data_IF_352118787025
#
_entry.id   IF_352118787025
#
_cell.length_a   1.000
_cell.length_b   1.000
_cell.length_c   1.000
_cell.angle_alpha   90.00
_cell.angle_beta   90.00
_cell.angle_gamma   90.00
#
_symmetry.space_group_name_H-M   'P 1'
#
loop_
_entity.id
_entity.type
_entity.pdbx_description
1 polymer ?
#
# COMPACT_ATOMS: atom_id res chain seq x y z
N UNK A 1 -26.85 -12.67 -18.67
CA UNK A 1 -25.86 -13.28 -17.57
C UNK A 1 -26.58 -13.52 -16.01
N UNK A 2 -26.08 -14.95 -16.08
CA UNK A 2 -26.88 -15.21 -14.72
C UNK A 2 -25.89 -15.14 -13.61
N UNK A 3 -26.51 -14.37 -12.58
CA UNK A 3 -26.46 -14.17 -11.42
C UNK A 3 -26.34 -15.43 -10.65
N UNK A 4 -24.69 -15.73 -10.32
CA UNK A 4 -24.70 -16.92 -9.54
C UNK A 4 -24.83 -16.73 -7.82
N UNK A 5 -25.87 -16.41 -7.28
CA UNK A 5 -25.91 -16.15 -6.20
C UNK A 5 -25.39 -16.82 -4.95
N UNK A 6 -24.21 -17.46 -4.62
CA UNK A 6 -23.50 -18.16 -3.81
C UNK A 6 -22.06 -18.49 -4.79
N UNK A 7 -21.75 -17.68 -5.19
CA UNK A 7 -20.19 -17.35 -5.29
C UNK A 7 -19.33 -17.69 -4.30
N UNK A 8 -18.28 -17.97 -4.30
CA UNK A 8 -17.43 -18.20 -3.26
C UNK A 8 -16.68 -16.90 -2.56
N UNK A 9 -16.52 -16.04 -3.79
CA UNK A 9 -16.60 -14.61 -3.13
C UNK A 9 -17.84 -13.47 -2.61
N UNK A 10 -18.98 -14.30 -2.91
CA UNK A 10 -19.86 -13.41 -2.50
C UNK A 10 -20.41 -13.10 -0.68
N UNK A 11 -19.45 -13.86 0.42
CA UNK A 11 -19.39 -13.66 1.35
C UNK A 11 -18.12 -12.30 1.81
N UNK A 12 -17.03 -13.14 1.35
CA UNK A 12 -16.23 -11.55 1.01
C UNK A 12 -16.42 -10.20 0.69
N UNK A 13 -16.89 -10.10 -0.42
CA UNK A 13 -17.60 -8.75 -0.81
C UNK A 13 -19.18 -8.48 -0.03
N UNK A 14 -19.38 -8.66 0.75
CA UNK A 14 -20.51 -8.67 1.63
C UNK A 14 -19.57 -8.13 2.98
N UNK A 15 -18.72 -8.84 3.39
CA UNK A 15 -17.81 -8.44 4.51
C UNK A 15 -17.38 -7.17 3.92
N UNK A 16 -16.92 -6.91 3.02
CA UNK A 16 -16.10 -5.64 2.75
C UNK A 16 -16.95 -4.29 2.36
N UNK A 17 -18.13 -4.65 2.14
CA UNK A 17 -19.57 -3.84 1.75
C UNK A 17 -19.58 -3.21 3.13
N UNK A 18 -20.09 -4.19 4.26
CA UNK A 18 -20.36 -3.94 5.70
C UNK A 18 -19.19 -2.81 6.00
N UNK A 19 -17.49 -3.07 5.68
CA UNK A 19 -16.55 -2.23 6.40
C UNK A 19 -16.62 -1.07 6.11
N UNK A 20 -16.94 -0.81 4.93
CA UNK A 20 -16.92 0.34 4.17
C UNK A 20 -18.29 1.18 4.72
N UNK A 21 -19.40 0.41 4.32
CA UNK A 21 -20.38 1.05 5.31
C UNK A 21 -19.87 1.63 6.35
N UNK A 22 -19.34 0.77 7.52
CA UNK A 22 -19.31 1.58 9.15
C UNK A 22 -18.02 2.39 8.72
N UNK A 23 -17.04 2.47 8.24
CA UNK A 23 -16.22 3.26 7.77
C UNK A 23 -17.22 5.00 7.38
N UNK A 24 -17.48 4.71 6.58
CA UNK A 24 -18.74 6.00 6.11
C UNK A 24 -19.58 6.57 7.05
N UNK A 25 -20.13 5.91 7.73
CA UNK A 25 -21.14 6.17 9.04
C UNK A 25 -20.48 6.37 10.00
N UNK A 26 -18.84 6.23 9.77
CA UNK A 26 -18.55 6.68 11.81
C UNK A 26 -17.29 8.00 11.52
N UNK A 27 -17.73 8.54 10.37
CA UNK A 27 -16.68 9.59 8.91
C UNK A 27 -17.35 10.83 10.08
N UNK A 28 -16.50 11.69 11.15
CA UNK A 28 -16.93 12.72 11.59
C UNK A 28 -17.23 13.66 10.29
N UNK A 29 -18.74 14.17 10.39
CA UNK A 29 -19.16 15.21 9.26
C UNK A 29 -18.02 17.08 9.34
N UNK A 30 -17.07 17.09 10.20
CA UNK A 30 -16.23 18.17 10.29
C UNK A 30 -14.87 17.89 9.59
N UNK A 31 -14.36 16.99 8.55
CA UNK A 31 -13.47 16.29 7.60
C UNK A 31 -13.67 16.14 6.63
N UNK A 32 -13.79 17.02 5.38
CA UNK A 32 -13.96 16.84 3.92
C UNK A 32 -13.03 15.48 3.99
N UNK A 33 -12.94 14.13 4.62
CA UNK A 33 -12.01 12.75 4.13
C UNK A 33 -12.22 12.56 3.01
N UNK A 34 -11.39 12.41 1.98
CA UNK A 34 -11.90 11.47 0.59
C UNK A 34 -11.09 10.47 1.10
N UNK A 35 -11.81 9.18 0.44
CA UNK A 35 -11.45 7.90 0.55
C UNK A 35 -10.50 7.85 -0.82
N UNK A 36 -9.25 7.98 -1.11
CA UNK A 36 -8.71 8.16 -2.32
C UNK A 36 -8.49 6.40 -2.80
N UNK A 37 -8.03 5.65 -2.32
CA UNK A 37 -8.35 3.88 -1.93
C UNK A 37 -7.86 3.15 -0.82
N UNK A 38 -8.45 1.95 -0.82
CA UNK A 38 -8.12 0.74 -0.18
C UNK A 38 -7.39 -0.40 -0.58
N UNK A 39 -6.38 -0.46 0.10
CA UNK A 39 -5.86 -2.07 0.10
C UNK A 39 -6.18 -2.95 1.23
N UNK A 40 -6.86 -3.87 0.66
CA UNK A 40 -7.28 -4.81 1.47
C UNK A 40 -6.30 -6.59 1.38
N UNK A 41 -5.70 -6.61 2.26
CA UNK A 41 -4.60 -7.40 2.81
C UNK A 41 -5.37 -8.84 3.31
N UNK A 42 -6.05 -9.70 2.64
CA UNK A 42 -6.46 -10.77 3.03
C UNK A 42 -5.49 -11.85 3.93
N UNK A 43 -5.19 -12.38 5.10
CA UNK A 43 -4.23 -13.25 5.53
C UNK A 43 -5.16 -14.28 5.48
N UNK A 44 -4.63 -15.60 5.50
CA UNK A 44 -5.20 -16.65 6.26
C UNK A 44 -4.47 -17.32 7.67
N UNK A 45 -5.33 -17.15 8.20
CA UNK A 45 -4.77 -17.20 9.80
C UNK A 45 -3.17 -17.98 9.77
N UNK A 46 -2.10 -17.42 10.93
CA UNK A 46 -1.86 -17.48 12.11
C UNK A 46 -0.97 -15.94 12.52
N UNK A 47 -1.22 -15.87 13.60
CA UNK A 47 -0.48 -14.75 14.62
C UNK A 47 0.10 -13.63 14.30
N UNK A 48 -0.10 -12.73 14.57
CA UNK A 48 1.01 -11.23 14.77
C UNK A 48 -0.03 -10.47 14.56
N UNK A 49 -0.45 -9.53 15.25
CA UNK A 49 -1.91 -7.87 14.47
C UNK A 49 -0.63 -7.36 13.11
N UNK A 50 -1.01 -6.86 12.11
CA UNK A 50 -0.02 -6.17 11.97
C UNK A 50 0.82 -4.56 11.84
N UNK A 51 2.30 -4.63 12.44
CA UNK A 51 3.36 -3.75 12.66
C UNK A 51 2.79 -2.78 11.26
N UNK A 52 1.70 -1.41 11.80
CA UNK A 52 2.01 -0.32 10.81
C UNK A 52 3.13 0.74 11.20
N UNK A 53 4.32 0.46 10.77
CA UNK A 53 5.09 1.44 10.38
C UNK A 53 4.97 2.68 9.69
N UNK A 54 4.05 3.76 10.81
CA UNK A 54 4.30 5.27 10.28
C UNK A 54 5.85 5.81 9.85
N UNK A 55 6.26 5.50 8.90
CA UNK A 55 7.72 6.49 8.44
C UNK A 55 6.99 7.60 8.66
N UNK A 56 8.22 8.54 9.89
CA UNK A 56 7.29 9.72 9.88
C UNK A 56 6.94 11.21 8.95
N UNK A 57 6.34 12.50 9.60
CA UNK A 57 6.21 13.24 8.00
C UNK A 57 7.70 13.30 7.65
N UNK A 58 7.71 13.96 6.23
CA UNK A 58 9.12 13.54 5.12
C UNK A 58 9.88 14.83 6.13
N UNK A 59 11.13 14.15 6.12
CA UNK A 59 12.02 14.81 6.70
C UNK A 59 12.38 16.19 6.26
N UNK A 60 12.28 16.37 5.19
CA UNK A 60 12.10 17.64 3.60
C UNK A 60 10.94 17.84 3.16
N UNK A 61 10.92 19.01 2.73
CA UNK A 61 9.12 19.24 1.65
C UNK A 61 9.21 18.66 0.54
N UNK A 62 10.68 17.78 0.20
CA UNK A 62 10.98 17.51 -0.90
C UNK A 62 10.18 15.86 -1.16
N UNK A 63 10.31 15.30 0.30
CA UNK A 63 9.89 13.64 0.28
C UNK A 63 8.52 13.55 -0.33
N UNK A 64 7.81 12.28 -0.91
CA UNK A 64 6.47 11.62 -1.16
C UNK A 64 6.58 10.85 0.35
N UNK A 65 5.29 11.37 0.95
CA UNK A 65 4.43 10.77 1.95
C UNK A 65 4.22 9.04 1.73
N UNK A 66 4.75 8.42 3.07
CA UNK A 66 4.58 6.99 2.99
C UNK A 66 4.48 6.14 4.26
N UNK A 67 3.58 4.88 3.92
CA UNK A 67 3.40 4.17 4.83
C UNK A 67 3.84 2.85 4.58
N UNK A 68 4.24 2.09 5.64
CA UNK A 68 5.04 0.11 5.46
C UNK A 68 4.21 -0.34 6.37
N UNK A 69 4.01 -1.25 6.08
CA UNK A 69 3.18 -2.71 6.66
C UNK A 69 3.57 -3.67 6.15
N UNK A 70 4.64 -4.49 7.19
CA UNK A 70 5.25 -5.74 7.06
C UNK A 70 4.55 -7.15 7.44
N UNK A 71 4.85 -8.02 6.88
CA UNK A 71 4.35 -9.46 7.44
C UNK A 71 5.20 -9.94 7.21
N UNK A 72 5.52 -11.51 7.66
CA UNK A 72 6.56 -12.93 7.55
C UNK A 72 7.23 -12.81 6.10
N UNK A 73 6.74 -12.87 5.33
CA UNK A 73 7.30 -13.03 3.94
C UNK A 73 7.46 -11.80 3.05
N UNK A 74 6.59 -10.08 3.42
CA UNK A 74 6.27 -9.54 1.87
C UNK A 74 6.08 -8.09 3.34
N UNK A 75 6.87 -6.94 2.19
CA UNK A 75 6.29 -5.86 2.73
C UNK A 75 5.73 -5.21 1.87
N UNK A 76 4.49 -4.20 2.33
CA UNK A 76 4.01 -3.42 1.67
C UNK A 76 4.26 -1.70 1.90
N UNK A 77 4.33 -0.82 0.86
CA UNK A 77 4.42 0.59 0.90
C UNK A 77 3.26 1.20 0.18
N UNK A 78 3.00 1.85 0.37
CA UNK A 78 1.92 2.60 0.12
C UNK A 78 2.06 4.33 0.36
N UNK A 79 2.40 5.01 -0.98
CA UNK A 79 2.48 6.34 -1.37
C UNK A 79 2.22 7.18 -2.01
N UNK A 80 1.85 8.74 -1.43
CA UNK A 80 0.94 9.59 -1.77
C UNK A 80 2.03 10.82 -2.57
N UNK A 81 1.56 10.12 -4.01
CA UNK A 81 2.33 10.93 -5.18
C UNK A 81 1.81 12.35 -5.17
N UNK A 82 2.38 13.43 -5.75
CA UNK A 82 1.82 14.70 -6.16
C UNK A 82 0.94 14.54 -6.78
N UNK A 83 -0.43 15.85 -7.09
CA UNK A 83 -1.27 15.32 -8.04
C UNK A 83 -0.86 15.74 -9.30
N UNK A 84 0.03 16.08 -9.71
CA UNK A 84 0.44 16.37 -11.25
C UNK A 84 1.67 16.35 -11.68
N UNK A 85 2.09 15.12 -11.21
CA UNK A 85 3.49 14.74 -12.10
C UNK A 85 4.02 15.16 -13.58
N UNK A 86 5.07 15.67 -13.32
CA UNK A 86 4.93 15.94 -15.29
C UNK A 86 6.06 15.01 -16.08
N UNK A 87 6.32 13.89 -15.05
CA UNK A 87 6.92 12.40 -15.76
C UNK A 87 5.89 11.55 -15.24
N UNK A 88 6.27 10.04 -15.46
CA UNK A 88 5.50 9.19 -14.97
C UNK A 88 6.50 8.60 -13.65
N UNK A 89 5.95 8.59 -12.49
CA UNK A 89 6.34 8.12 -11.22
C UNK A 89 6.98 6.55 -11.47
N UNK A 90 8.23 6.53 -10.81
CA UNK A 90 8.54 5.17 -10.75
C UNK A 90 9.27 4.74 -9.89
N UNK A 91 8.84 3.83 -9.27
CA UNK A 91 9.75 2.79 -7.85
C UNK A 91 11.00 2.30 -8.40
N UNK A 92 12.07 2.18 -8.14
CA UNK A 92 13.44 1.58 -8.27
C UNK A 92 13.62 0.85 -7.14
N UNK A 93 13.58 -0.69 -6.88
CA UNK A 93 13.02 -1.59 -6.18
C UNK A 93 14.93 -2.18 -6.46
N UNK A 94 15.58 -2.28 -4.89
CA UNK A 94 17.01 -2.83 -4.73
C UNK A 94 16.48 -3.83 -3.53
N UNK A 95 17.37 -4.45 -3.32
CA UNK A 95 17.85 -5.31 -2.76
C UNK A 95 17.23 -5.10 -1.34
N UNK A 96 18.18 -3.95 -0.92
CA UNK A 96 17.92 -3.39 0.65
C UNK A 96 17.76 -1.66 0.33
N UNK A 97 17.00 -1.39 -0.49
CA UNK A 97 16.33 -0.20 -0.65
C UNK A 97 15.13 -0.05 -1.56
N UNK A 98 14.24 1.02 -1.62
CA UNK A 98 13.32 1.06 -2.37
C UNK A 98 13.86 2.61 -2.77
N UNK A 99 13.52 2.79 -3.63
CA UNK A 99 13.66 4.94 -4.09
C UNK A 99 12.57 4.84 -4.97
N UNK A 100 11.19 6.11 -4.57
CA UNK A 100 10.37 6.53 -5.51
C UNK A 100 10.69 8.02 -6.10
N UNK A 101 10.56 7.48 -7.28
CA UNK A 101 11.11 8.91 -7.68
C UNK A 101 9.97 9.51 -8.78
N UNK A 102 9.57 10.82 -8.46
CA UNK A 102 9.01 11.62 -9.29
C UNK A 102 9.19 13.35 -9.57
N UNK A 103 9.39 13.18 -10.76
CA UNK A 103 10.17 14.06 -10.96
C UNK A 103 11.50 15.07 -10.54
N UNK A 104 11.65 15.74 -9.55
CA UNK A 104 12.79 16.03 -8.91
C UNK A 104 12.52 15.63 -7.56
N UNK A 105 12.01 14.89 -7.04
CA UNK A 105 11.86 14.06 -5.41
C UNK A 105 12.04 12.76 -5.89
N UNK A 106 12.88 12.91 -5.14
CA UNK A 106 13.40 11.22 -4.59
C UNK A 106 13.19 10.95 -3.44
N UNK A 107 12.32 9.34 -2.88
CA UNK A 107 12.34 8.99 -1.51
C UNK A 107 13.01 8.18 -1.27
N UNK A 108 13.99 7.31 -0.39
CA UNK A 108 14.73 6.71 -0.38
C UNK A 108 14.35 5.91 1.20
N UNK A 109 13.73 4.85 0.40
CA UNK A 109 13.73 3.58 1.88
C UNK A 109 14.01 2.60 2.19
N UNK A 110 15.27 2.67 3.25
CA UNK A 110 16.19 1.65 3.61
C UNK A 110 14.89 -0.05 4.12
N UNK A 111 15.26 -0.88 3.69
CA UNK A 111 14.38 -2.04 3.71
C UNK A 111 15.14 -2.95 5.09
N UNK A 112 14.36 -3.15 5.80
CA UNK A 112 15.17 -4.21 6.68
C UNK A 112 15.35 -5.18 6.72
N UNK A 113 15.16 -6.05 5.56
CA UNK A 113 15.49 -7.18 4.93
C UNK A 113 15.36 -7.07 3.81
N UNK A 114 16.51 -7.87 3.04
CA UNK A 114 16.41 -8.21 1.87
C UNK A 114 15.50 -8.80 0.93
N UNK A 115 15.30 -7.91 -0.13
CA UNK A 115 13.49 -8.24 -1.32
C UNK A 115 14.31 -9.18 -2.46
N UNK A 116 13.16 -10.23 -3.19
CA UNK A 116 13.43 -10.57 -4.19
C UNK A 116 12.96 -9.77 -5.05
N UNK A 117 13.81 -9.15 -6.23
CA UNK A 117 13.28 -7.85 -7.16
C UNK A 117 12.44 -8.76 -8.02
N UNK A 118 12.58 -10.01 -8.46
CA UNK A 118 12.04 -10.65 -9.67
C UNK A 118 10.43 -10.60 -9.28
N UNK A 119 10.25 -11.23 -7.75
CA UNK A 119 8.40 -10.94 -7.63
C UNK A 119 7.94 -9.83 -6.70
N UNK A 120 8.94 -8.73 -6.60
CA UNK A 120 7.98 -7.44 -6.09
C UNK A 120 8.01 -6.96 -7.46
N UNK A 121 7.17 -5.37 -7.59
CA UNK A 121 5.90 -5.10 -8.37
C UNK A 121 5.83 -3.61 -7.81
N UNK A 122 5.48 -2.85 -8.17
CA UNK A 122 4.87 -1.54 -7.67
C UNK A 122 3.77 -0.87 -9.14
N UNK A 123 2.50 -0.68 -8.41
CA UNK A 123 1.62 0.08 -9.23
C UNK A 123 1.34 1.47 -8.99
N UNK A 124 1.06 2.09 -9.77
CA UNK A 124 0.46 3.33 -9.98
C UNK A 124 -0.92 3.72 -10.58
N UNK A 125 -1.69 3.91 -8.89
CA UNK A 125 -3.19 4.29 -9.50
C UNK A 125 -3.61 5.72 -8.65
N UNK A 126 -4.28 6.20 -9.11
CA UNK A 126 -4.87 7.67 -9.01
C UNK A 126 -3.92 8.53 -7.95
N UNK A 127 -2.64 8.65 -8.20
CA UNK A 127 -1.81 9.60 -7.59
C UNK A 127 -1.41 9.00 -5.94
N UNK A 128 -1.58 7.53 -5.88
CA UNK A 128 -0.96 6.53 -4.95
C UNK A 128 -0.37 5.51 -5.84
N UNK A 129 1.17 5.45 -4.94
CA UNK A 129 1.77 4.17 -5.74
C UNK A 129 1.81 2.84 -4.39
N UNK A 130 1.65 1.89 -4.90
CA UNK A 130 1.20 0.64 -4.09
C UNK A 130 2.63 0.13 -4.45
N UNK A 131 3.67 -0.76 -3.77
CA UNK A 131 4.60 -1.06 -3.68
C UNK A 131 4.53 -2.76 -2.92
N UNK A 132 4.62 -4.09 -3.85
CA UNK A 132 4.63 -4.99 -3.09
C UNK A 132 6.03 -5.96 -3.23
N UNK A 133 6.52 -6.37 -1.70
CA UNK A 133 7.92 -6.33 -1.78
C UNK A 133 8.27 -7.93 -1.16
N UNK A 134 8.72 -8.67 -1.73
CA UNK A 134 8.85 -9.94 -1.58
C UNK A 134 10.02 -10.42 -0.96
N UNK A 135 10.26 -10.84 0.73
CA UNK A 135 11.53 -10.91 1.13
C UNK A 135 12.24 -12.13 0.67
N UNK A 136 13.62 -12.30 0.54
CA UNK A 136 14.45 -13.27 0.27
C UNK A 136 14.20 -14.25 1.58
N UNK A 137 13.88 -15.29 1.24
CA UNK A 137 13.69 -16.71 2.12
C UNK A 137 15.31 -17.01 1.96
N UNK A 138 16.09 -17.05 3.64
CA UNK A 138 17.11 -17.52 3.87
C UNK A 138 16.81 -18.84 3.98
N UNK A 139 17.22 -19.78 3.27
CA UNK A 139 17.17 -21.30 3.38
C UNK A 139 18.17 -21.88 4.66
#
# INVERSE_FOLDING_TARGET
MQNNPNGPYDDVFNNLAKIVEDIVKNMPESQQARVIGYTIITRHTVDGDPEIFHAGPPSDDGEVPYEIVETDDELFITADLPADPKNAPVAEIEPDQVRICVDDRVTTIMLPHPIDRIHSYYRVHRGVMDISLRKVRIE
#
